data_IF_148248611728
#
_entry.id   IF_148248611728
#
_cell.length_a   1.000
_cell.length_b   1.000
_cell.length_c   1.000
_cell.angle_alpha   90.00
_cell.angle_beta   90.00
_cell.angle_gamma   90.00
#
_symmetry.space_group_name_H-M   'P 1'
#
loop_
_entity.id
_entity.type
_entity.pdbx_description
1 polymer ?
#
# COMPACT_ATOMS: atom_id res chain seq x y z
N UNK A 1 2.72 11.07 17.95
CA UNK A 1 1.86 11.51 17.59
C UNK A 1 1.02 10.48 16.79
N UNK A 2 -0.42 10.73 16.93
CA UNK A 2 -1.39 9.72 16.21
C UNK A 2 -0.98 10.40 14.91
N UNK A 3 -0.72 8.94 13.70
CA UNK A 3 -0.78 9.18 12.08
C UNK A 3 -2.22 8.84 11.56
N UNK A 4 -2.96 7.77 12.32
CA UNK A 4 -4.35 7.48 11.51
C UNK A 4 -5.03 7.12 13.12
N UNK A 5 -6.18 7.51 12.68
CA UNK A 5 -7.50 7.43 13.86
C UNK A 5 -8.76 6.19 12.57
N UNK A 6 -9.47 5.29 13.04
CA UNK A 6 -10.07 4.50 12.64
C UNK A 6 -11.44 4.53 13.90
N UNK A 7 -12.48 5.07 13.56
CA UNK A 7 -13.31 4.75 14.41
C UNK A 7 -15.01 4.09 13.92
N UNK A 8 -15.09 3.22 14.58
CA UNK A 8 -16.85 2.29 14.33
C UNK A 8 -16.79 2.24 12.95
N UNK A 9 -15.66 1.52 12.49
CA UNK A 9 -15.49 1.24 11.09
C UNK A 9 -16.37 -0.18 10.45
N UNK A 10 -17.30 -0.03 9.57
CA UNK A 10 -18.13 -0.89 8.69
C UNK A 10 -17.82 -0.87 7.52
N UNK A 11 -18.17 -2.42 6.70
CA UNK A 11 -18.09 -2.35 5.23
C UNK A 11 -18.74 -3.75 4.94
N UNK A 12 -19.43 -3.04 4.06
CA UNK A 12 -20.03 -4.63 3.80
C UNK A 12 -20.24 -4.23 2.09
N UNK A 13 -19.63 -5.18 1.16
CA UNK A 13 -19.66 -5.52 -0.29
C UNK A 13 -21.27 -5.87 -0.72
N UNK A 14 -21.40 -5.36 -1.91
CA UNK A 14 -23.16 -5.60 -2.50
C UNK A 14 -22.51 -6.55 -3.48
N UNK A 15 -23.67 -7.77 -3.55
CA UNK A 15 -23.22 -9.04 -4.40
C UNK A 15 -24.41 -8.59 -5.33
N UNK A 16 -23.90 -8.43 -6.67
CA UNK A 16 -25.24 -8.81 -7.64
C UNK A 16 -25.58 -10.15 -8.11
N UNK A 17 -26.71 -10.44 -7.37
CA UNK A 17 -27.25 -12.06 -7.78
C UNK A 17 -28.19 -11.30 -8.90
N UNK A 18 -28.07 -13.15 -9.25
CA UNK A 18 -28.56 -12.93 -10.78
C UNK A 18 -30.26 -13.18 -10.59
N UNK A 19 -30.71 -12.95 -9.13
CA UNK A 19 -32.17 -12.78 -8.93
C UNK A 19 -32.76 -11.26 -8.55
N UNK A 20 -31.78 -10.06 -8.53
CA UNK A 20 -32.43 -9.21 -8.62
C UNK A 20 -32.46 -8.92 -6.81
N UNK A 21 -32.24 -9.63 -5.66
CA UNK A 21 -31.86 -9.02 -4.29
C UNK A 21 -30.70 -8.91 -4.66
N UNK A 22 -30.25 -7.72 -3.95
CA UNK A 22 -28.87 -6.98 -3.65
C UNK A 22 -28.73 -8.10 -2.37
N UNK A 23 -27.60 -9.10 -1.54
CA UNK A 23 -26.95 -9.17 -0.41
C UNK A 23 -26.23 -8.65 -0.32
N UNK A 24 -26.07 -7.63 0.94
CA UNK A 24 -25.08 -6.97 1.39
C UNK A 24 -24.49 -8.19 2.24
N UNK A 25 -23.18 -8.33 2.04
CA UNK A 25 -22.12 -8.97 2.89
C UNK A 25 -21.26 -8.20 3.68
N UNK A 26 -21.54 -8.33 4.74
CA UNK A 26 -20.66 -7.63 5.81
C UNK A 26 -19.38 -8.24 6.13
N UNK A 27 -18.56 -7.31 6.41
CA UNK A 27 -16.98 -7.94 6.26
C UNK A 27 -16.20 -7.73 7.32
N UNK A 28 -16.81 -5.83 7.87
CA UNK A 28 -16.07 -4.99 8.86
C UNK A 28 -17.07 -4.69 9.52
N UNK A 29 -16.80 -5.22 10.66
CA UNK A 29 -18.14 -4.41 11.83
C UNK A 29 -17.75 -4.11 12.98
N UNK A 30 -17.56 -2.76 13.29
CA UNK A 30 -17.07 -1.93 14.13
C UNK A 30 -16.08 -1.76 14.56
N UNK A 31 -15.20 -1.79 13.57
CA UNK A 31 -13.77 -1.77 14.39
C UNK A 31 -12.96 -0.26 14.38
N UNK A 32 -12.43 -0.06 15.45
CA UNK A 32 -12.22 1.15 16.22
C UNK A 32 -10.27 0.46 16.47
N UNK A 33 -9.74 1.63 15.84
CA UNK A 33 -8.15 1.60 15.80
C UNK A 33 -7.29 2.59 15.82
N UNK A 34 -6.16 2.59 16.37
CA UNK A 34 -4.84 4.18 16.60
C UNK A 34 -3.84 3.44 16.42
N UNK A 35 -3.32 4.24 15.01
CA UNK A 35 -1.27 4.25 14.76
C UNK A 35 -0.90 5.01 14.85
N UNK A 36 -0.07 5.16 15.82
CA UNK A 36 0.76 5.93 16.41
C UNK A 36 2.31 5.99 15.30
N UNK A 37 2.44 7.41 14.79
CA UNK A 37 4.24 7.40 14.16
C UNK A 37 5.16 6.55 15.43
N UNK A 38 5.89 5.64 14.45
CA UNK A 38 6.93 4.99 15.04
C UNK A 38 6.84 3.60 15.55
N UNK A 39 5.55 3.41 15.41
CA UNK A 39 5.12 2.09 15.93
C UNK A 39 5.04 1.13 14.87
N UNK A 40 5.08 -0.69 15.29
CA UNK A 40 4.77 -1.73 14.36
C UNK A 40 3.42 -2.26 15.13
N UNK A 41 2.55 -2.50 13.97
CA UNK A 41 1.45 -2.71 14.30
C UNK A 41 1.41 -4.19 13.39
N UNK A 42 1.00 -5.62 14.23
CA UNK A 42 0.50 -6.74 13.41
C UNK A 42 -0.79 -7.10 13.34
N UNK A 43 -1.69 -7.46 11.96
CA UNK A 43 -3.18 -7.44 11.95
C UNK A 43 -2.81 -8.84 11.97
N UNK A 44 -3.22 -9.93 12.97
CA UNK A 44 -3.56 -11.28 12.86
C UNK A 44 -4.98 -11.27 12.64
N UNK A 45 -5.62 -12.45 11.58
CA UNK A 45 -7.16 -13.13 11.69
C UNK A 45 -6.57 -14.43 10.65
N UNK A 46 -7.56 -15.35 10.76
CA UNK A 46 -8.13 -16.38 9.54
C UNK A 46 -8.21 -15.74 8.16
N UNK A 47 -7.96 -16.37 7.35
CA UNK A 47 -8.70 -15.77 5.58
C UNK A 47 -9.87 -15.63 5.78
N UNK A 48 -9.81 -14.61 5.24
CA UNK A 48 -11.32 -14.30 4.54
C UNK A 48 -11.78 -13.55 5.83
N UNK A 49 -11.16 -13.11 7.20
CA UNK A 49 -12.05 -12.33 8.51
C UNK A 49 -11.57 -10.62 8.03
N UNK A 50 -11.47 -10.10 6.74
CA UNK A 50 -11.56 -8.52 6.41
C UNK A 50 -10.31 -7.74 6.32
N UNK A 51 -9.26 -8.54 6.91
CA UNK A 51 -7.96 -7.50 7.10
C UNK A 51 -7.48 -6.73 5.55
N UNK A 52 -7.43 -7.59 4.35
CA UNK A 52 -7.38 -6.50 3.19
C UNK A 52 -8.08 -5.36 2.86
N UNK A 53 -9.87 -5.92 3.31
CA UNK A 53 -10.32 -4.86 3.19
C UNK A 53 -10.29 -3.69 4.01
N UNK A 54 -9.84 -3.87 5.10
CA UNK A 54 -9.53 -3.09 6.26
C UNK A 54 -8.20 -2.15 5.89
N UNK A 55 -6.80 -2.89 5.42
CA UNK A 55 -6.08 -2.43 4.44
C UNK A 55 -6.17 -1.38 3.50
N UNK A 56 -6.97 -1.91 2.38
CA UNK A 56 -8.09 -0.89 1.38
C UNK A 56 -8.68 0.08 1.93
N UNK A 57 -9.29 0.18 2.88
CA UNK A 57 -10.40 1.07 3.33
C UNK A 57 -9.01 2.17 4.28
N UNK A 58 -8.15 1.63 4.83
CA UNK A 58 -6.88 2.79 5.70
C UNK A 58 -6.08 3.43 4.53
N UNK A 59 -6.04 2.72 3.12
CA UNK A 59 -5.19 3.76 2.17
C UNK A 59 -5.81 4.72 1.41
N UNK A 60 -7.54 4.49 1.55
CA UNK A 60 -8.66 5.08 0.77
C UNK A 60 -8.62 4.74 -0.48
N UNK A 61 -8.43 3.03 -1.04
CA UNK A 61 -9.11 2.68 -2.39
C UNK A 61 -9.95 2.19 -2.64
N UNK A 62 -11.14 2.28 -1.33
CA UNK A 62 -12.30 1.84 -0.70
C UNK A 62 -12.53 2.91 0.33
N UNK A 63 -14.49 3.42 0.27
CA UNK A 63 -14.56 3.93 1.08
C UNK A 63 -15.59 3.05 2.35
N UNK A 64 -15.39 3.53 3.84
CA UNK A 64 -16.85 2.50 4.56
C UNK A 64 -18.10 3.03 4.14
N UNK A 65 -18.59 1.92 4.63
CA UNK A 65 -19.94 2.10 4.70
C UNK A 65 -20.63 2.65 6.02
N UNK A 66 -19.95 2.89 7.07
CA UNK A 66 -20.14 3.12 8.24
C UNK A 66 -18.67 3.88 9.19
N UNK A 67 -18.80 4.86 9.94
CA UNK A 67 -17.18 4.95 10.49
C UNK A 67 -16.60 5.71 9.66
N UNK A 68 -15.30 6.47 10.44
CA UNK A 68 -14.71 7.48 9.54
C UNK A 68 -13.27 6.86 9.70
N UNK A 69 -12.64 7.21 9.19
CA UNK A 69 -10.66 7.18 8.99
C UNK A 69 -10.69 8.51 8.99
N UNK A 70 -9.49 8.77 9.90
CA UNK A 70 -8.69 10.34 9.86
C UNK A 70 -7.06 10.32 9.77
N UNK A 71 -6.68 10.80 8.90
CA UNK A 71 -5.07 11.36 9.12
C UNK A 71 -4.85 12.40 9.50
N UNK A 72 -3.74 11.95 10.61
CA UNK A 72 -3.58 13.03 11.48
C UNK A 72 -4.45 14.38 11.75
N UNK A 73 -5.80 13.73 11.95
CA UNK A 73 -6.76 14.63 12.25
C UNK A 73 -7.99 15.23 11.09
N UNK A 74 -7.26 14.91 10.32
CA UNK A 74 -8.21 15.06 9.00
C UNK A 74 -9.03 14.02 8.57
N UNK A 75 -10.30 14.15 8.52
CA UNK A 75 -11.02 13.09 8.14
C UNK A 75 -10.84 12.38 6.25
N UNK A 76 -10.85 11.43 5.77
CA UNK A 76 -10.52 11.35 5.11
C UNK A 76 -11.06 11.58 3.97
N UNK A 77 -12.67 11.68 3.96
CA UNK A 77 -14.28 12.20 3.57
C UNK A 77 -13.77 13.47 2.81
N UNK A 78 -13.29 14.42 3.91
CA UNK A 78 -13.27 15.52 3.98
C UNK A 78 -11.64 16.45 2.78
N UNK A 79 -10.42 15.47 2.68
CA UNK A 79 -9.54 16.05 2.38
C UNK A 79 -9.70 16.65 0.75
N UNK A 80 -9.20 17.60 0.91
CA UNK A 80 -9.47 18.14 -0.54
C UNK A 80 -7.77 17.42 -1.72
N UNK A 81 -7.92 18.07 -2.63
CA UNK A 81 -7.19 17.59 -3.73
C UNK A 81 -5.83 17.66 -3.36
N UNK A 82 -5.43 18.35 -2.34
CA UNK A 82 -3.81 18.89 -2.19
C UNK A 82 -3.77 17.91 -1.31
N UNK A 83 -4.57 17.70 -0.57
CA UNK A 83 -4.04 17.07 0.96
C UNK A 83 -4.68 15.20 0.63
N UNK A 84 -5.18 15.42 -0.30
CA UNK A 84 -5.26 13.29 -0.87
C UNK A 84 -3.98 13.06 -1.49
N UNK A 85 -3.34 14.23 -2.34
CA UNK A 85 -2.28 13.80 -2.81
C UNK A 85 -1.43 13.57 -2.06
N UNK A 86 -1.26 14.64 -0.33
CA UNK A 86 -0.14 14.45 0.04
C UNK A 86 -0.39 12.82 1.05
N UNK A 87 -1.26 12.61 1.51
CA UNK A 87 -2.26 11.76 2.03
C UNK A 87 -1.66 10.25 1.36
N UNK A 88 -1.69 10.29 0.04
CA UNK A 88 -1.25 9.26 -1.14
C UNK A 88 -0.03 8.79 -1.13
N UNK A 89 1.12 10.68 -0.88
CA UNK A 89 2.39 10.27 -0.60
C UNK A 89 2.90 9.38 0.89
N UNK A 90 2.48 9.91 2.05
CA UNK A 90 2.19 9.72 3.05
C UNK A 90 1.98 8.49 3.80
N UNK A 91 0.82 7.89 2.92
CA UNK A 91 0.56 6.26 3.09
C UNK A 91 1.43 5.34 1.57
N UNK A 92 1.34 3.88 1.90
CA UNK A 92 1.47 3.19 0.83
C UNK A 92 1.34 2.10 1.27
N UNK A 93 1.11 0.96 0.19
CA UNK A 93 0.95 -0.67 0.52
C UNK A 93 1.40 -1.05 -0.64
N UNK A 94 1.68 -2.34 -0.01
CA UNK A 94 2.60 -3.30 -0.41
C UNK A 94 1.36 -4.36 -0.69
N UNK A 95 0.83 -4.94 -1.77
CA UNK A 95 -0.64 -5.74 -2.22
C UNK A 95 0.48 -7.05 -1.80
N UNK A 96 -0.48 -8.20 -1.14
CA UNK A 96 0.18 -9.63 -1.41
C UNK A 96 0.45 -9.84 -2.71
N UNK A 97 -0.11 -10.01 -3.70
CA UNK A 97 -0.23 -10.54 -5.39
C UNK A 97 1.05 -9.21 -5.73
N UNK A 98 1.90 -9.36 -5.93
CA UNK A 98 2.81 -8.21 -6.42
C UNK A 98 3.07 -8.53 -7.82
N UNK A 99 2.12 -9.09 -8.72
CA UNK A 99 1.89 -9.53 -10.22
C UNK A 99 0.74 -9.00 -10.88
N UNK A 100 -0.66 -8.73 -9.93
CA UNK A 100 -1.38 -7.77 -9.90
C UNK A 100 -1.59 -6.51 -9.60
N UNK A 101 -0.30 -6.08 -8.84
CA UNK A 101 0.00 -4.79 -8.20
C UNK A 101 0.48 -4.10 -9.53
N UNK A 102 1.21 -4.33 -10.28
CA UNK A 102 2.23 -3.78 -11.44
C UNK A 102 1.16 -3.68 -12.52
N UNK A 103 1.34 -2.97 -13.58
CA UNK A 103 1.46 -2.81 -15.21
C UNK A 103 2.31 -4.12 -15.52
N UNK A 104 2.60 -5.24 -16.04
CA UNK A 104 3.21 -6.00 -17.00
C UNK A 104 3.84 -5.46 -17.85
N UNK A 105 3.72 -4.31 -18.60
CA UNK A 105 3.71 -3.70 -19.98
C UNK A 105 5.02 -2.94 -19.69
N UNK A 106 5.03 -2.27 -18.25
CA UNK A 106 5.89 -1.31 -18.07
C UNK A 106 7.26 -1.75 -17.40
N UNK A 107 8.40 -0.82 -17.63
CA UNK A 107 10.00 -1.85 -17.41
C UNK A 107 9.64 -1.34 -15.88
N UNK A 108 10.65 -1.96 -14.59
CA UNK A 108 10.87 -1.56 -13.51
C UNK A 108 11.08 0.01 -13.17
N UNK A 109 11.87 0.59 -13.93
CA UNK A 109 12.41 1.90 -13.95
C UNK A 109 10.95 2.47 -14.34
N UNK A 110 10.45 2.48 -14.79
CA UNK A 110 8.80 3.07 -15.09
C UNK A 110 8.09 2.65 -13.47
N UNK A 111 7.67 1.84 -13.49
CA UNK A 111 7.28 0.95 -12.03
C UNK A 111 7.76 2.17 -10.90
N UNK A 112 8.75 1.78 -10.38
CA UNK A 112 9.45 3.05 -9.26
C UNK A 112 9.13 4.11 -9.88
N UNK A 113 9.33 5.12 -10.76
CA UNK A 113 9.51 6.55 -11.04
C UNK A 113 7.75 6.54 -11.02
N UNK A 114 6.84 5.91 -11.17
CA UNK A 114 5.57 6.14 -11.46
C UNK A 114 5.08 7.08 -10.51
N UNK A 115 4.73 6.22 -8.96
CA UNK A 115 4.25 7.14 -7.79
C UNK A 115 5.49 8.31 -7.58
N UNK A 116 6.84 8.63 -7.86
CA UNK A 116 7.46 9.71 -7.61
C UNK A 116 6.79 10.87 -8.38
N UNK A 117 6.35 10.43 -10.01
CA UNK A 117 6.31 11.35 -10.83
C UNK A 117 4.78 12.16 -10.54
N UNK A 118 3.52 11.24 -9.70
CA UNK A 118 2.43 11.76 -9.87
C UNK A 118 2.87 12.32 -7.94
N UNK A 119 3.78 12.20 -6.98
CA UNK A 119 3.47 12.28 -6.17
C UNK A 119 4.33 13.43 -5.22
N UNK A 120 5.73 13.38 -6.30
CA UNK A 120 6.52 14.28 -5.55
C UNK A 120 6.89 15.12 -6.64
N UNK A 121 7.53 16.37 -6.67
CA UNK A 121 8.01 17.38 -7.30
C UNK A 121 9.64 17.20 -7.82
N UNK A 122 10.04 16.22 -8.49
CA UNK A 122 10.93 15.83 -8.58
C UNK A 122 11.11 15.98 -10.07
N UNK A 123 12.74 16.24 -11.00
CA UNK A 123 13.11 15.97 -12.19
C UNK A 123 13.29 14.65 -12.25
N UNK A 124 13.50 14.45 -13.72
CA UNK A 124 13.29 13.26 -14.37
C UNK A 124 14.73 12.53 -13.70
N UNK A 125 15.79 13.30 -13.45
CA UNK A 125 16.86 12.77 -13.27
C UNK A 125 16.87 12.19 -11.76
N UNK A 126 16.31 13.33 -10.78
CA UNK A 126 16.40 12.91 -9.26
C UNK A 126 15.24 11.83 -9.56
N UNK A 127 14.50 11.15 -10.14
CA UNK A 127 13.46 10.15 -9.89
C UNK A 127 13.88 9.04 -10.47
N UNK A 128 15.08 9.25 -11.73
CA UNK A 128 15.89 7.77 -11.98
C UNK A 128 17.21 7.42 -10.89
N UNK A 129 17.83 8.60 -10.03
CA UNK A 129 19.23 8.22 -8.81
C UNK A 129 18.37 7.50 -7.66
N UNK A 130 16.83 7.99 -7.46
CA UNK A 130 15.99 7.43 -6.18
C UNK A 130 15.71 5.67 -6.51
N UNK A 131 15.39 5.86 -8.14
CA UNK A 131 15.15 4.95 -8.24
C UNK A 131 16.03 3.46 -7.76
N UNK A 132 17.24 3.81 -8.66
CA UNK A 132 18.22 2.94 -8.22
C UNK A 132 18.53 2.37 -7.20
N UNK A 133 18.48 4.01 -5.75
CA UNK A 133 19.13 3.62 -4.26
C UNK A 133 17.77 2.70 -3.78
N UNK A 134 16.55 2.92 -4.13
CA UNK A 134 15.55 2.14 -3.36
C UNK A 134 15.20 0.80 -4.32
N UNK A 135 15.92 0.37 -5.49
CA UNK A 135 16.71 -1.08 -5.58
C UNK A 135 17.56 -1.30 -4.68
N UNK A 136 18.63 -0.62 -4.51
CA UNK A 136 19.47 -1.15 -3.41
C UNK A 136 19.00 -1.11 -1.94
N UNK A 137 18.50 -0.42 -1.64
CA UNK A 137 17.57 -0.99 -0.07
C UNK A 137 16.99 -1.88 -0.07
N UNK A 138 16.28 -2.62 -1.02
CA UNK A 138 15.27 -3.63 -1.09
C UNK A 138 16.49 -5.13 -1.94
N UNK A 139 17.77 -4.68 -2.02
CA UNK A 139 19.08 -5.90 -1.86
C UNK A 139 18.67 -6.18 -4.02
N UNK A 140 19.03 -4.95 -4.63
CA UNK A 140 18.44 -5.46 -6.14
C UNK A 140 19.55 -4.67 -6.83
N UNK A 141 19.77 -4.66 -7.95
CA UNK A 141 21.16 -3.97 -8.72
C UNK A 141 20.17 -3.15 -9.46
N UNK A 142 20.80 -1.98 -10.61
CA UNK A 142 20.31 -1.82 -11.42
C UNK A 142 19.71 -1.93 -13.01
N UNK A 143 20.59 -3.97 -12.99
CA UNK A 143 20.41 -4.55 -14.41
C UNK A 143 18.99 -5.21 -14.30
N UNK A 144 18.16 -4.91 -13.42
CA UNK A 144 16.89 -4.91 -13.35
C UNK A 144 16.05 -3.89 -13.98
N UNK A 145 16.18 -2.46 -14.01
CA UNK A 145 15.73 -1.26 -14.21
C UNK A 145 14.77 -1.69 -15.45
N UNK A 146 15.25 -2.05 -16.53
CA UNK A 146 14.96 -2.16 -17.89
C UNK A 146 14.66 -3.60 -18.45
N UNK A 147 14.35 -4.63 -17.27
CA UNK A 147 13.62 -5.40 -17.39
C UNK A 147 11.62 -5.40 -17.35
N UNK A 148 11.26 -6.07 -17.41
CA UNK A 148 9.98 -6.26 -17.00
C UNK A 148 9.05 -7.36 -16.53
N UNK A 149 7.92 -7.03 -15.67
CA UNK A 149 7.40 -8.30 -14.89
C UNK A 149 7.37 -9.58 -14.73
N UNK A 150 7.25 -10.07 -16.14
CA UNK A 150 7.14 -11.56 -16.63
C UNK A 150 9.01 -12.20 -16.64
N UNK A 151 10.30 -10.69 -16.08
CA UNK A 151 11.67 -11.57 -16.92
C UNK A 151 12.16 -11.51 -15.02
N UNK A 152 11.41 -11.15 -14.08
CA UNK A 152 11.66 -11.40 -12.56
C UNK A 152 11.02 -12.19 -12.03
N UNK A 153 12.04 -13.29 -10.95
CA UNK A 153 11.51 -13.91 -10.38
C UNK A 153 10.00 -13.27 -9.05
N UNK A 154 9.65 -14.02 -8.83
CA UNK A 154 8.32 -13.68 -7.98
C UNK A 154 9.00 -12.39 -6.58
N UNK A 155 10.13 -13.42 -6.08
CA UNK A 155 10.93 -12.47 -4.96
C UNK A 155 11.64 -10.90 -5.54
N UNK A 156 12.02 -10.49 -6.75
CA UNK A 156 12.48 -9.71 -7.46
C UNK A 156 11.35 -8.84 -7.36
N UNK A 157 10.31 -9.73 -8.06
CA UNK A 157 8.90 -8.55 -8.01
C UNK A 157 8.42 -7.91 -6.93
N UNK A 158 8.16 -8.76 -5.79
CA UNK A 158 7.99 -8.37 -4.68
C UNK A 158 9.07 -6.96 -4.16
N UNK A 159 10.04 -7.62 -4.09
CA UNK A 159 11.12 -6.24 -4.01
C UNK A 159 10.97 -5.33 -4.51
N UNK A 160 10.71 -5.30 -6.15
CA UNK A 160 10.00 -4.10 -6.61
C UNK A 160 8.84 -2.95 -6.53
N UNK A 161 7.92 -3.90 -5.99
CA UNK A 161 7.17 -3.87 -5.51
C UNK A 161 7.01 -2.65 -4.34
N UNK A 162 8.30 -3.08 -3.12
CA UNK A 162 8.56 -2.64 -1.62
C UNK A 162 9.47 -1.16 -2.06
N UNK A 163 10.00 -1.47 -3.11
CA UNK A 163 10.82 -0.09 -3.35
C UNK A 163 10.32 0.64 -3.78
N UNK A 164 8.96 0.39 -4.78
CA UNK A 164 8.37 1.63 -5.21
C UNK A 164 7.71 2.29 -3.91
N UNK A 165 7.00 1.76 -3.42
CA UNK A 165 6.02 2.19 -2.04
C UNK A 165 7.31 2.83 -1.31
N UNK A 166 8.20 2.56 -1.44
CA UNK A 166 9.67 3.19 -0.42
C UNK A 166 10.02 4.60 -0.80
N UNK A 167 9.71 4.58 -2.36
CA UNK A 167 10.21 5.57 -3.43
C UNK A 167 9.37 6.78 -2.90
N UNK A 168 8.53 7.05 -2.29
CA UNK A 168 7.66 8.09 -1.91
C UNK A 168 7.97 8.48 -0.42
N UNK A 169 9.02 8.09 0.43
CA UNK A 169 9.20 8.35 1.74
C UNK A 169 8.04 8.08 2.54
N UNK A 170 6.77 7.37 2.70
CA UNK A 170 5.64 7.04 3.46
C UNK A 170 6.15 7.51 4.69
N UNK A 171 5.02 7.87 5.19
CA UNK A 171 5.16 8.02 6.94
C UNK A 171 3.99 6.43 7.40
N UNK A 172 3.34 6.28 6.48
CA UNK A 172 3.05 4.47 6.99
C UNK A 172 3.04 3.54 5.92
N UNK A 173 3.17 2.63 6.01
CA UNK A 173 3.80 1.89 5.18
C UNK A 173 2.83 0.50 5.36
N UNK A 174 1.40 0.14 4.93
CA UNK A 174 0.99 -1.61 4.94
C UNK A 174 1.13 -2.23 3.96
N UNK A 175 1.52 -3.64 4.70
CA UNK A 175 2.09 -4.77 3.83
C UNK A 175 1.16 -5.86 4.24
N UNK A 176 0.00 -5.59 3.01
CA UNK A 176 -0.93 -7.07 3.31
C UNK A 176 -0.31 -7.97 2.81
N UNK A 177 0.15 -9.17 4.15
CA UNK A 177 1.13 -10.34 3.31
C UNK A 177 2.40 -10.56 2.82
N UNK A 178 2.54 -9.23 2.19
CA UNK A 178 3.68 -8.49 1.59
C UNK A 178 5.24 -9.20 1.69
N UNK A 179 5.30 -9.59 3.20
CA UNK A 179 6.78 -9.99 3.49
C UNK A 179 6.57 -11.97 3.63
N UNK A 180 5.37 -12.13 3.38
CA UNK A 180 5.93 -13.68 3.77
C UNK A 180 6.43 -14.62 3.05
N UNK A 181 7.13 -14.19 1.63
CA UNK A 181 7.86 -14.96 0.44
C UNK A 181 9.27 -14.26 0.20
N UNK A 182 8.94 -13.37 1.27
CA UNK A 182 10.25 -12.68 1.59
C UNK A 182 11.36 -13.58 2.20
N UNK A 183 12.82 -13.35 2.18
CA UNK A 183 13.04 -14.10 3.25
C UNK A 183 14.05 -13.13 4.36
N UNK A 184 14.04 -13.77 5.86
CA UNK A 184 13.84 -13.54 7.31
C UNK A 184 14.81 -12.61 7.41
N UNK A 185 16.04 -12.44 6.57
CA UNK A 185 17.15 -11.01 6.91
C UNK A 185 16.53 -10.14 6.04
N UNK A 186 15.64 -10.19 4.97
CA UNK A 186 15.14 -8.43 4.36
C UNK A 186 13.63 -8.34 5.22
N UNK A 187 13.21 -9.44 5.65
CA UNK A 187 12.29 -9.19 6.98
C UNK A 187 12.25 -8.43 7.88
N UNK A 188 13.47 -8.92 8.59
CA UNK A 188 14.02 -8.09 9.53
C UNK A 188 14.87 -6.38 8.91
N UNK A 189 14.93 -6.32 7.66
CA UNK A 189 15.45 -5.33 7.24
C UNK A 189 14.23 -4.59 7.27
N UNK A 190 13.00 -4.64 6.63
CA UNK A 190 11.96 -3.66 6.25
C UNK A 190 11.28 -3.31 7.73
N UNK A 191 11.22 -4.80 8.43
CA UNK A 191 10.41 -4.04 10.47
C UNK A 191 11.43 -2.89 11.03
N UNK A 192 13.17 -2.84 10.71
CA UNK A 192 13.67 -2.26 11.37
C UNK A 192 13.71 -0.26 10.41
N UNK A 193 13.12 -0.24 9.48
CA UNK A 193 13.19 1.13 8.93
C UNK A 193 11.63 2.09 9.50
#
# INVERSE_FOLDING_TARGET
MTLLNVSDLSHHYAHGGFSGKHQHQAVLNNVSLTLKSGETVALLGRSGCGKSTLARLLVGLESPSQGNISWRGEPLAKLNRAQRKAFRRDIQMVFQDSISAVNPRKTVREILREPMRHLLSLKKAEQLARASEMLKAVDLDDSVLDKRPPQLSGGQLQRVCLARALAVEPKLLILDEAVSNLDLVLQAGVIRL
#
